data_IF_846726815223
#
_entry.id   IF_846726815223
#
_cell.length_a   1.000
_cell.length_b   1.000
_cell.length_c   1.000
_cell.angle_alpha   90.00
_cell.angle_beta   90.00
_cell.angle_gamma   90.00
#
_symmetry.space_group_name_H-M   'P 1'
#
loop_
_entity.id
_entity.type
_entity.pdbx_description
1 polymer ?
#
# COMPACT_ATOMS: atom_id res chain seq x y z
N UNK A 1 17.53 8.65 6.03
CA UNK A 1 16.96 7.47 6.81
C UNK A 1 16.93 5.88 6.20
N UNK A 2 16.52 6.67 5.13
CA UNK A 2 16.55 5.17 4.36
C UNK A 2 17.91 4.39 3.55
N UNK A 3 18.54 4.71 3.86
CA UNK A 3 20.02 4.59 3.50
C UNK A 3 20.40 3.85 4.32
N UNK A 4 20.25 4.67 5.73
CA UNK A 4 20.92 3.96 6.27
C UNK A 4 20.59 3.11 7.01
N UNK A 5 19.16 2.63 7.56
CA UNK A 5 18.53 1.74 7.52
C UNK A 5 18.69 0.78 6.55
N UNK A 6 19.00 0.73 5.46
CA UNK A 6 18.50 -0.14 4.33
C UNK A 6 20.65 -1.15 4.80
N UNK A 7 21.30 -0.22 5.06
CA UNK A 7 22.83 -0.66 5.63
C UNK A 7 22.59 -1.40 6.62
N UNK A 8 22.02 -1.07 7.59
CA UNK A 8 22.19 -1.83 9.12
C UNK A 8 21.02 -3.35 9.12
N UNK A 9 19.94 -3.42 8.09
CA UNK A 9 19.57 -4.16 7.72
C UNK A 9 20.34 -5.68 7.13
N UNK A 10 20.86 -4.96 5.93
CA UNK A 10 21.79 -5.67 5.24
C UNK A 10 23.16 -6.40 6.43
N UNK A 11 23.52 -5.67 6.83
CA UNK A 11 24.70 -5.86 8.13
C UNK A 11 23.89 -7.01 9.24
N UNK A 12 23.16 -5.96 9.73
CA UNK A 12 22.35 -7.27 10.42
C UNK A 12 21.89 -8.70 10.09
N UNK A 13 21.35 -8.52 9.23
CA UNK A 13 20.69 -9.73 8.10
C UNK A 13 22.25 -10.79 8.44
N UNK A 14 23.37 -10.27 7.50
CA UNK A 14 24.68 -10.98 7.47
C UNK A 14 24.72 -11.62 8.62
N UNK A 15 25.00 -10.77 10.18
CA UNK A 15 25.63 -11.01 11.34
C UNK A 15 24.83 -12.17 11.94
N UNK A 16 23.17 -11.72 11.91
CA UNK A 16 22.23 -12.81 12.23
C UNK A 16 22.53 -14.34 11.69
N UNK A 17 22.78 -14.28 10.22
CA UNK A 17 22.92 -15.58 9.05
C UNK A 17 24.16 -16.34 10.13
N UNK A 18 25.14 -15.49 10.47
CA UNK A 18 26.37 -15.68 10.85
C UNK A 18 26.26 -16.72 12.19
N UNK A 19 25.66 -15.97 12.70
CA UNK A 19 25.43 -16.38 14.87
C UNK A 19 24.43 -17.36 14.49
N UNK A 20 23.38 -17.49 13.71
CA UNK A 20 22.94 -19.05 13.42
C UNK A 20 23.54 -20.06 13.12
N UNK A 21 24.28 -19.99 11.78
CA UNK A 21 25.22 -20.86 11.40
C UNK A 21 25.93 -21.31 12.08
N UNK A 22 26.61 -20.50 12.87
CA UNK A 22 27.60 -20.94 14.11
C UNK A 22 26.84 -21.41 15.17
N UNK A 23 25.65 -21.54 15.73
CA UNK A 23 25.01 -22.00 16.69
C UNK A 23 24.52 -23.54 16.06
N UNK A 24 24.58 -23.32 14.42
CA UNK A 24 24.47 -24.84 14.06
C UNK A 24 25.63 -25.63 13.97
N UNK A 25 26.90 -25.43 13.62
CA UNK A 25 27.83 -26.01 13.94
C UNK A 25 28.28 -26.21 14.77
N UNK A 26 28.20 -25.34 15.80
CA UNK A 26 28.61 -25.70 17.32
C UNK A 26 27.31 -26.92 17.91
N UNK A 27 26.70 -26.98 17.68
CA UNK A 27 25.40 -27.98 18.43
C UNK A 27 25.77 -29.12 17.46
N UNK A 28 26.00 -29.33 16.13
CA UNK A 28 26.21 -30.31 15.14
C UNK A 28 27.45 -31.06 15.98
N UNK A 29 28.64 -30.28 16.36
CA UNK A 29 29.84 -30.67 16.98
C UNK A 29 29.88 -31.13 18.35
N UNK A 30 29.43 -30.45 19.19
CA UNK A 30 28.92 -30.29 20.77
C UNK A 30 27.71 -30.29 20.77
N UNK A 31 26.88 -31.38 20.83
CA UNK A 31 25.03 -31.63 21.19
C UNK A 31 24.98 -31.47 22.63
N UNK A 32 25.92 -31.92 23.45
CA UNK A 32 25.57 -31.46 25.34
C UNK A 32 26.30 -30.24 25.77
N UNK A 33 27.16 -29.54 24.91
CA UNK A 33 27.77 -28.68 25.34
C UNK A 33 27.20 -27.02 25.47
N UNK A 34 27.07 -26.20 26.41
CA UNK A 34 26.12 -25.10 26.47
C UNK A 34 26.67 -23.82 25.64
N UNK A 35 26.14 -23.40 24.97
CA UNK A 35 26.76 -22.45 23.80
C UNK A 35 27.36 -21.36 23.93
N UNK A 36 28.66 -21.00 23.49
CA UNK A 36 29.72 -20.10 23.86
C UNK A 36 29.08 -18.70 24.16
N UNK A 37 29.88 -18.08 24.85
CA UNK A 37 29.15 -16.85 24.83
C UNK A 37 29.54 -15.83 23.87
N UNK A 38 30.45 -16.32 23.16
CA UNK A 38 30.62 -15.07 21.81
C UNK A 38 29.34 -15.13 20.91
N UNK A 39 29.12 -16.56 20.20
CA UNK A 39 28.25 -16.73 19.22
C UNK A 39 26.60 -16.10 20.42
N UNK A 40 26.46 -16.06 21.45
CA UNK A 40 25.32 -15.32 22.22
C UNK A 40 25.37 -13.94 22.03
N UNK A 41 26.54 -12.98 22.16
CA UNK A 41 26.69 -11.99 22.22
C UNK A 41 26.37 -11.58 20.93
N UNK A 42 27.10 -12.37 19.45
CA UNK A 42 26.67 -11.70 17.98
C UNK A 42 25.51 -11.87 18.04
N UNK A 43 24.90 -12.79 18.48
CA UNK A 43 23.25 -12.90 17.85
C UNK A 43 22.54 -11.69 18.61
N UNK A 44 22.83 -11.44 19.93
CA UNK A 44 21.96 -10.37 20.54
C UNK A 44 22.02 -8.97 19.72
N UNK A 45 23.58 -8.92 19.69
CA UNK A 45 23.98 -7.64 18.74
C UNK A 45 23.35 -7.92 16.90
N UNK A 46 23.11 -9.15 16.35
CA UNK A 46 22.60 -8.91 15.21
C UNK A 46 21.23 -8.59 15.42
N UNK A 47 20.39 -9.12 16.54
CA UNK A 47 19.27 -9.17 16.55
C UNK A 47 18.94 -7.31 17.08
N UNK A 48 19.73 -6.59 17.86
CA UNK A 48 19.30 -5.08 18.40
C UNK A 48 19.86 -4.45 16.87
N UNK A 49 20.81 -4.41 16.18
CA UNK A 49 20.87 -3.85 14.89
C UNK A 49 20.21 -3.81 13.83
N UNK A 50 19.55 -5.37 13.58
CA UNK A 50 18.51 -5.46 12.59
C UNK A 50 17.67 -5.11 13.25
N UNK A 51 16.96 -4.96 14.67
CA UNK A 51 15.55 -4.37 14.86
C UNK A 51 15.94 -2.42 14.55
N UNK A 52 16.78 -2.22 14.68
CA UNK A 52 17.06 -0.76 14.90
C UNK A 52 16.65 -0.54 13.20
N UNK A 53 17.64 -1.14 12.59
CA UNK A 53 17.64 -0.95 10.88
C UNK A 53 16.14 -0.65 10.00
N UNK A 54 15.06 -1.99 10.78
CA UNK A 54 13.56 -1.93 10.37
C UNK A 54 13.05 -1.02 11.10
N UNK A 55 12.95 -0.35 12.47
CA UNK A 55 12.90 0.56 12.71
C UNK A 55 12.94 2.15 11.73
N UNK A 56 14.31 2.47 11.78
CA UNK A 56 14.69 3.32 10.82
C UNK A 56 14.57 3.08 9.21
N UNK A 57 14.00 2.31 8.36
CA UNK A 57 13.39 2.54 7.44
C UNK A 57 11.98 2.74 7.69
N UNK A 58 11.13 2.28 8.30
CA UNK A 58 9.65 2.23 8.73
C UNK A 58 9.50 3.88 7.84
N UNK A 59 8.22 3.80 7.27
CA UNK A 59 7.31 4.68 6.66
C UNK A 59 7.33 5.90 7.89
N UNK A 60 7.06 7.30 8.03
CA UNK A 60 6.66 8.04 9.06
C UNK A 60 5.26 8.07 9.03
N UNK A 61 4.52 8.20 10.72
CA UNK A 61 3.49 7.54 10.60
C UNK A 61 2.46 9.17 10.20
N UNK A 62 1.56 8.50 9.46
CA UNK A 62 0.47 9.72 8.61
C UNK A 62 -0.48 10.00 10.12
N UNK A 63 -0.66 11.74 9.64
CA UNK A 63 -0.93 12.26 10.57
C UNK A 63 -2.72 12.05 10.72
N UNK A 64 -3.34 11.90 12.05
CA UNK A 64 -4.65 11.64 12.44
C UNK A 64 -5.45 12.61 11.86
N UNK A 65 -5.58 13.01 11.11
CA UNK A 65 -6.11 14.77 10.55
C UNK A 65 -6.96 14.87 10.06
N UNK A 66 -8.43 14.18 10.75
CA UNK A 66 -9.12 13.90 10.05
C UNK A 66 -10.35 15.49 9.46
N UNK A 67 -10.38 15.74 10.34
CA UNK A 67 -10.78 17.09 10.33
C UNK A 67 -10.04 18.07 9.06
N UNK A 68 -8.71 18.07 9.01
CA UNK A 68 -8.49 19.08 8.05
C UNK A 68 -8.50 18.18 6.89
N UNK A 69 -8.25 16.86 6.78
CA UNK A 69 -8.65 16.17 5.57
C UNK A 69 -9.67 16.33 5.06
N UNK A 70 -10.70 15.80 6.06
CA UNK A 70 -12.48 16.22 5.26
C UNK A 70 -12.51 17.89 4.95
N UNK A 71 -12.24 18.99 5.94
CA UNK A 71 -12.30 20.24 5.39
C UNK A 71 -11.91 20.53 4.00
N UNK A 72 -10.37 19.65 3.83
CA UNK A 72 -9.60 20.33 2.88
C UNK A 72 -10.48 19.70 1.03
N UNK A 73 -10.94 17.99 1.85
CA UNK A 73 -12.05 17.42 0.33
C UNK A 73 -12.88 18.00 0.31
N UNK A 74 -14.07 18.93 1.09
CA UNK A 74 -14.82 19.42 1.02
C UNK A 74 -15.11 20.92 0.66
N UNK A 75 -13.07 21.55 0.43
CA UNK A 75 -13.09 23.08 -0.17
C UNK A 75 -12.69 22.80 -1.66
N UNK A 76 -11.56 21.45 -2.17
CA UNK A 76 -10.97 21.59 -2.97
C UNK A 76 -12.01 20.16 -3.94
N UNK A 77 -13.01 19.63 -3.57
CA UNK A 77 -13.59 18.69 -4.10
C UNK A 77 -12.67 17.56 -4.41
N UNK A 78 -13.45 16.27 -4.71
CA UNK A 78 -12.35 14.82 -4.95
C UNK A 78 -11.78 14.83 -5.94
N UNK A 79 -10.19 15.54 -5.79
CA UNK A 79 -9.92 15.19 -7.32
C UNK A 79 -9.36 14.14 -7.11
N UNK A 80 -9.06 13.23 -8.05
CA UNK A 80 -8.47 12.00 -7.86
C UNK A 80 -6.80 11.89 -8.26
N UNK A 81 -6.06 11.72 -7.10
CA UNK A 81 -4.80 11.21 -7.28
C UNK A 81 -4.10 10.60 -8.41
N UNK A 82 -4.43 10.46 -9.87
CA UNK A 82 -3.80 9.75 -10.80
C UNK A 82 -2.55 10.60 -10.79
N UNK A 83 -1.76 9.45 -10.90
CA UNK A 83 -0.50 9.59 -11.97
C UNK A 83 -0.97 9.77 -13.36
N UNK A 84 -0.63 10.70 -14.02
CA UNK A 84 -0.91 10.57 -15.41
C UNK A 84 -0.19 9.61 -16.21
N UNK A 85 -0.02 8.89 -16.44
CA UNK A 85 0.47 7.85 -17.33
C UNK A 85 0.93 8.95 -18.60
N UNK A 86 2.07 8.39 -19.54
CA UNK A 86 2.86 9.22 -20.54
C UNK A 86 1.56 9.36 -21.78
N UNK A 87 0.38 8.51 -21.77
CA UNK A 87 -0.57 8.83 -22.65
C UNK A 87 -1.78 9.66 -22.18
N UNK A 88 -1.41 10.58 -21.15
CA UNK A 88 -2.12 11.50 -21.05
C UNK A 88 -3.82 11.03 -20.20
N UNK A 89 -3.96 9.48 -20.11
CA UNK A 89 -4.68 9.01 -19.49
C UNK A 89 -4.50 9.21 -17.73
N UNK A 90 -5.89 9.29 -17.20
CA UNK A 90 -5.63 8.87 -15.64
C UNK A 90 -5.55 7.99 -16.00
N UNK A 91 -4.52 7.21 -14.74
CA UNK A 91 -4.55 6.03 -14.14
C UNK A 91 -5.52 6.09 -12.76
N UNK A 92 -6.86 5.61 -13.08
CA UNK A 92 -7.80 5.54 -12.21
C UNK A 92 -7.01 4.48 -11.28
N UNK A 93 -6.39 5.40 -10.71
CA UNK A 93 -5.89 4.56 -9.13
C UNK A 93 -7.16 3.80 -8.41
N UNK A 94 -7.58 2.65 -8.60
CA UNK A 94 -8.41 1.83 -7.81
C UNK A 94 -9.93 2.55 -7.50
N UNK A 95 -10.60 2.39 -8.45
CA UNK A 95 -11.80 3.00 -8.66
C UNK A 95 -12.38 3.25 -6.83
N UNK A 96 -12.68 4.44 -6.91
CA UNK A 96 -13.28 4.98 -5.59
C UNK A 96 -14.03 4.30 -5.00
N UNK A 97 -13.53 3.97 -3.81
CA UNK A 97 -14.10 2.69 -2.56
C UNK A 97 -15.63 2.37 -2.34
N UNK A 98 -15.97 4.16 -2.26
CA UNK A 98 -17.22 4.25 -2.34
C UNK A 98 -18.34 4.37 -3.76
N UNK A 99 -17.41 3.92 -4.42
CA UNK A 99 -18.35 4.28 -6.23
C UNK A 99 -19.77 3.75 -6.08
N UNK A 100 -19.65 2.31 -5.24
CA UNK A 100 -21.03 1.67 -5.31
C UNK A 100 -22.19 2.95 -4.23
N UNK A 101 -21.61 3.75 -3.54
CA UNK A 101 -22.64 4.35 -2.67
C UNK A 101 -23.07 5.40 -3.83
N UNK A 102 -22.52 5.73 -4.70
CA UNK A 102 -22.99 6.47 -6.28
C UNK A 102 -23.58 8.18 -6.00
N UNK A 103 -23.18 8.82 -5.27
CA UNK A 103 -22.82 9.92 -4.49
C UNK A 103 -22.99 10.94 -5.88
N UNK A 104 -22.45 10.67 -6.96
CA UNK A 104 -22.10 11.18 -8.55
C UNK A 104 -22.73 11.46 -9.02
N UNK A 105 -24.49 10.86 -8.79
CA UNK A 105 -25.45 10.75 -9.89
C UNK A 105 -26.70 11.18 -9.22
N UNK A 106 -26.78 11.81 -8.21
CA UNK A 106 -28.16 12.59 -7.83
C UNK A 106 -28.50 13.96 -8.79
N UNK A 107 -29.42 14.59 -8.32
CA UNK A 107 -30.03 15.41 -9.57
C UNK A 107 -29.20 16.21 -10.15
N UNK A 108 -28.90 16.30 -11.26
CA UNK A 108 -28.05 17.12 -11.74
C UNK A 108 -27.07 16.51 -12.20
N UNK A 109 -26.42 15.12 -11.38
CA UNK A 109 -24.63 14.67 -11.85
C UNK A 109 -24.68 14.24 -12.76
N UNK A 110 -23.39 13.70 -13.26
CA UNK A 110 -22.52 13.29 -14.81
C UNK A 110 -22.42 11.99 -14.76
N UNK A 111 -22.27 11.17 -12.86
CA UNK A 111 -22.19 9.94 -12.91
C UNK A 111 -23.71 8.82 -12.99
N UNK A 112 -23.39 7.55 -12.69
CA UNK A 112 -24.21 6.64 -12.82
C UNK A 112 -24.66 6.57 -11.28
N UNK A 113 -26.02 7.10 -11.00
CA UNK A 113 -26.09 7.02 -9.65
C UNK A 113 -26.21 5.84 -8.72
N UNK A 114 -26.73 5.48 -7.54
CA UNK A 114 -26.53 4.43 -6.37
C UNK A 114 -26.74 3.36 -7.45
N UNK A 115 -26.02 1.84 -7.49
CA UNK A 115 -26.43 0.73 -8.32
C UNK A 115 -27.56 0.08 -8.34
N UNK A 116 -28.28 0.50 -7.20
CA UNK A 116 -30.03 -0.06 -6.62
C UNK A 116 -30.69 0.75 -7.79
N UNK A 117 -30.46 2.32 -7.70
CA UNK A 117 -31.89 3.37 -7.96
C UNK A 117 -31.07 3.74 -9.74
N UNK A 118 -30.68 2.38 -10.60
CA UNK A 118 -30.51 3.01 -11.66
C UNK A 118 -31.41 2.68 -12.94
N UNK A 119 -31.79 3.34 -13.84
CA UNK A 119 -32.45 3.92 -14.66
C UNK A 119 -32.77 3.03 -15.75
N UNK A 120 -33.20 1.55 -15.89
CA UNK A 120 -33.35 0.86 -16.85
C UNK A 120 -33.55 0.85 -18.11
N UNK A 121 -34.22 2.08 -18.01
CA UNK A 121 -35.88 2.27 -18.82
C UNK A 121 -35.06 3.36 -20.13
N UNK A 122 -34.35 4.33 -18.91
CA UNK A 122 -33.65 5.29 -19.77
C UNK A 122 -31.97 4.95 -20.59
N UNK A 123 -31.39 4.04 -20.46
CA UNK A 123 -30.55 2.98 -20.12
C UNK A 123 -30.95 2.38 -21.86
N UNK A 124 -31.98 1.43 -21.49
CA UNK A 124 -32.23 0.63 -22.81
C UNK A 124 -32.44 1.61 -23.70
N UNK A 125 -33.11 2.99 -23.69
CA UNK A 125 -33.41 3.65 -24.62
C UNK A 125 -32.05 4.25 -25.49
N UNK A 126 -30.92 4.78 -24.44
CA UNK A 126 -29.62 4.94 -24.98
C UNK A 126 -29.23 4.37 -25.67
N UNK A 127 -28.89 3.05 -25.14
CA UNK A 127 -28.59 1.68 -25.93
C UNK A 127 -29.24 1.30 -27.39
N UNK A 128 -30.49 0.88 -27.11
CA UNK A 128 -31.18 1.25 -28.74
C UNK A 128 -30.97 2.24 -29.61
N UNK A 129 -30.55 3.60 -29.15
CA UNK A 129 -30.27 4.89 -30.04
C UNK A 129 -29.09 4.73 -30.46
N UNK A 130 -27.74 4.34 -29.54
CA UNK A 130 -26.61 4.01 -30.04
C UNK A 130 -26.35 2.47 -30.94
N UNK A 131 -27.19 1.50 -30.87
CA UNK A 131 -27.66 0.65 -31.71
C UNK A 131 -27.66 1.03 -32.93
N UNK A 132 -28.53 1.75 -33.16
CA UNK A 132 -29.05 2.48 -34.32
C UNK A 132 -28.56 3.51 -34.98
N UNK A 133 -27.96 4.04 -34.24
CA UNK A 133 -26.57 4.87 -34.86
C UNK A 133 -25.22 4.04 -35.14
N UNK A 134 -25.10 2.73 -35.34
CA UNK A 134 -24.23 1.98 -36.06
C UNK A 134 -22.85 2.54 -35.55
N UNK A 135 -22.81 2.78 -33.90
CA UNK A 135 -21.45 2.79 -33.07
C UNK A 135 -20.71 3.85 -33.60
N UNK A 136 -21.22 5.22 -34.69
CA UNK A 136 -20.04 6.46 -34.67
C UNK A 136 -20.89 7.26 -34.06
N UNK A 137 -19.97 7.58 -32.60
CA UNK A 137 -19.45 8.42 -31.75
C UNK A 137 -17.97 8.94 -32.28
#
# INVERSE_FOLDING_TARGET
MAFLGATLNTVGLIFLTHAVYSTHEHTATFPHAPLPLDITIELLVSILVLSAGIVLTSPSLKPIEWARWSGKLQREGRHGEGKWTREGEEILSEGDPYAFLGLDGGIGGKGEGRMGFWDVRGKRKEYAEWARSGGKN
#
